data_IF_721323252705
#
_entry.id   IF_721323252705
#
_cell.length_a   1.000
_cell.length_b   1.000
_cell.length_c   1.000
_cell.angle_alpha   90.00
_cell.angle_beta   90.00
_cell.angle_gamma   90.00
#
_symmetry.space_group_name_H-M   'P 1'
#
loop_
_entity.id
_entity.type
_entity.pdbx_description
1 polymer ?
#
# COMPACT_ATOMS: atom_id res chain seq x y z
N UNK A 1 -22.22 -3.95 -3.77
CA UNK A 1 -23.29 -3.02 -2.26
C UNK A 1 -23.98 -1.74 -2.19
N UNK A 2 -23.28 -0.89 -2.72
CA UNK A 2 -23.85 0.35 -2.75
C UNK A 2 -25.23 0.40 -3.33
N UNK A 3 -25.17 -0.60 -4.70
CA UNK A 3 -26.93 -1.00 -5.09
C UNK A 3 -28.00 -1.43 -4.28
N UNK A 4 -27.31 -1.86 -4.46
CA UNK A 4 -28.30 -3.33 -3.13
C UNK A 4 -28.53 -2.27 -1.65
N UNK A 5 -27.73 -1.56 -1.17
CA UNK A 5 -28.39 -0.85 -0.37
C UNK A 5 -29.23 0.04 -0.64
N UNK A 6 -29.23 0.42 -2.09
CA UNK A 6 -30.44 1.77 -2.38
C UNK A 6 -31.34 1.05 -2.98
N UNK A 7 -31.40 0.03 -3.39
CA UNK A 7 -32.72 -1.19 -3.26
C UNK A 7 -33.40 -1.15 -2.24
N UNK A 8 -32.53 -1.72 -0.73
CA UNK A 8 -32.84 -1.66 0.75
C UNK A 8 -34.02 -0.38 1.11
N UNK A 9 -32.80 0.57 0.78
CA UNK A 9 -33.51 2.10 1.09
C UNK A 9 -34.65 2.32 0.59
N UNK A 10 -35.05 1.85 -0.82
CA UNK A 10 -35.65 2.19 -1.56
C UNK A 10 -37.28 1.50 -1.40
N UNK A 11 -36.79 -0.05 -0.56
CA UNK A 11 -38.09 -1.41 -0.13
C UNK A 11 -38.65 -0.51 1.12
N UNK A 12 -38.00 -0.03 1.77
CA UNK A 12 -38.15 0.60 3.02
C UNK A 12 -38.94 2.31 2.88
N UNK A 13 -38.77 3.26 1.33
CA UNK A 13 -39.56 4.13 1.41
C UNK A 13 -40.49 3.77 0.75
N UNK A 14 -41.00 2.83 0.16
CA UNK A 14 -42.67 2.57 -0.90
C UNK A 14 -43.12 1.88 -0.08
N UNK A 15 -42.67 1.40 0.96
CA UNK A 15 -44.31 0.71 1.78
C UNK A 15 -44.18 0.90 2.85
N UNK A 16 -44.07 2.07 3.67
CA UNK A 16 -44.22 2.33 5.04
C UNK A 16 -45.44 1.94 5.86
N UNK A 17 -46.39 1.69 5.08
CA UNK A 17 -47.73 1.06 5.33
C UNK A 17 -48.20 -0.26 5.59
N UNK A 18 -47.41 -1.17 4.94
CA UNK A 18 -47.69 -2.66 5.04
C UNK A 18 -46.19 -3.32 5.36
N UNK A 19 -45.96 -3.47 6.65
CA UNK A 19 -45.25 -4.06 7.62
C UNK A 19 -44.80 -5.78 6.28
N UNK A 20 -45.84 -6.51 6.12
CA UNK A 20 -45.83 -7.88 5.12
C UNK A 20 -44.80 -7.42 4.29
N UNK A 21 -44.90 -6.64 3.23
CA UNK A 21 -44.50 -6.34 2.13
C UNK A 21 -42.90 -6.01 2.23
N UNK A 22 -42.97 -4.92 3.48
CA UNK A 22 -41.36 -4.79 3.78
C UNK A 22 -40.67 -5.61 3.77
N UNK A 23 -41.01 -6.72 4.64
CA UNK A 23 -40.21 -7.95 5.32
C UNK A 23 -39.94 -9.31 3.94
N UNK A 24 -41.06 -9.14 3.20
CA UNK A 24 -40.77 -9.88 1.63
C UNK A 24 -39.86 -9.22 0.66
N UNK A 25 -40.08 -7.87 0.51
CA UNK A 25 -39.06 -7.53 -0.16
C UNK A 25 -37.20 -7.18 0.61
N UNK A 26 -37.20 -6.75 1.75
CA UNK A 26 -35.83 -6.98 2.42
C UNK A 26 -35.05 -8.47 2.82
N UNK A 27 -35.97 -9.53 2.46
CA UNK A 27 -35.94 -11.06 2.55
C UNK A 27 -34.97 -11.28 1.06
N UNK A 28 -35.64 -10.72 -0.13
CA UNK A 28 -35.50 -10.95 -0.98
C UNK A 28 -33.95 -10.40 -1.65
N UNK A 29 -33.77 -9.23 -0.83
CA UNK A 29 -32.66 -8.45 -0.69
C UNK A 29 -31.55 -8.92 -0.25
N UNK A 30 -31.88 -9.16 0.76
CA UNK A 30 -31.13 -10.28 2.00
C UNK A 30 -30.43 -11.03 1.25
N UNK A 31 -31.07 -12.54 0.90
CA UNK A 31 -30.62 -13.35 -0.25
C UNK A 31 -29.36 -12.88 -1.02
N UNK A 32 -29.98 -11.64 -1.88
CA UNK A 32 -29.13 -10.88 -3.18
C UNK A 32 -27.38 -10.62 -2.23
N UNK A 33 -27.99 -9.87 -0.88
CA UNK A 33 -26.20 -9.74 0.12
C UNK A 33 -25.50 -10.89 0.00
N UNK A 34 -26.24 -11.95 0.92
CA UNK A 34 -25.86 -13.46 0.99
C UNK A 34 -25.19 -14.24 -0.49
N UNK A 35 -25.30 -14.30 -1.58
CA UNK A 35 -24.91 -14.53 -3.24
C UNK A 35 -23.96 -13.78 -3.55
N UNK A 36 -23.98 -12.23 -2.79
CA UNK A 36 -22.81 -11.72 -3.61
C UNK A 36 -21.53 -11.45 -2.77
N UNK A 37 -22.09 -11.77 -1.03
CA UNK A 37 -20.78 -12.16 -0.38
C UNK A 37 -19.91 -13.30 -0.65
N UNK A 38 -20.32 -14.37 -0.85
CA UNK A 38 -20.43 -15.92 -1.20
C UNK A 38 -18.98 -15.85 -2.32
N UNK A 39 -19.72 -14.96 -3.28
CA UNK A 39 -19.33 -14.62 -4.73
C UNK A 39 -17.64 -14.03 -4.80
N UNK A 40 -17.53 -12.66 -3.97
CA UNK A 40 -16.65 -11.91 -3.47
C UNK A 40 -15.82 -12.83 -2.61
N UNK A 41 -16.34 -13.70 -1.67
CA UNK A 41 -15.39 -14.14 -1.21
C UNK A 41 -14.14 -15.37 -1.73
N UNK A 42 -15.03 -15.65 -2.47
CA UNK A 42 -14.20 -16.79 -3.71
C UNK A 42 -13.36 -15.97 -4.55
N UNK A 43 -14.05 -14.95 -5.21
CA UNK A 43 -12.94 -14.79 -5.21
C UNK A 43 -11.94 -13.95 -5.78
N UNK A 44 -12.02 -13.16 -4.02
CA UNK A 44 -10.73 -12.19 -3.68
C UNK A 44 -9.73 -13.45 -3.04
N UNK A 45 -10.41 -14.51 -2.71
CA UNK A 45 -8.97 -15.57 -2.29
C UNK A 45 -8.96 -16.25 -3.44
N UNK A 46 -9.44 -16.49 -4.53
CA UNK A 46 -8.38 -16.93 -6.11
C UNK A 46 -7.77 -15.62 -5.90
N UNK A 47 -8.41 -14.49 -6.37
CA UNK A 47 -7.18 -13.46 -6.48
C UNK A 47 -6.19 -13.44 -5.84
N UNK A 48 -6.29 -13.08 -4.22
CA UNK A 48 -4.58 -12.71 -3.33
C UNK A 48 -4.26 -14.07 -3.90
N UNK A 49 -4.74 -15.61 -3.56
CA UNK A 49 -3.62 -16.35 -3.55
C UNK A 49 -3.04 -16.37 -5.08
N UNK A 50 -3.52 -16.07 -6.40
CA UNK A 50 -2.87 -16.10 -7.45
C UNK A 50 -1.62 -15.31 -7.36
N UNK A 51 -2.22 -14.27 -7.34
CA UNK A 51 -1.16 -13.34 -6.84
C UNK A 51 0.41 -13.15 -5.74
N UNK A 52 -0.26 -14.07 -5.12
CA UNK A 52 0.76 -14.43 -3.95
C UNK A 52 1.40 -15.69 -4.41
N UNK A 53 1.02 -16.68 -5.05
CA UNK A 53 1.69 -17.77 -5.69
C UNK A 53 2.82 -16.77 -6.85
N UNK A 54 1.97 -16.25 -8.01
CA UNK A 54 2.81 -15.49 -8.34
C UNK A 54 4.21 -14.81 -8.12
N UNK A 55 4.04 -13.90 -7.17
CA UNK A 55 5.11 -13.25 -6.21
C UNK A 55 5.99 -14.27 -5.74
N UNK A 56 6.03 -15.08 -5.28
CA UNK A 56 7.03 -15.81 -4.83
C UNK A 56 7.35 -16.87 -5.53
N UNK A 57 6.73 -16.96 -6.83
CA UNK A 57 7.74 -17.97 -7.95
C UNK A 57 8.75 -17.00 -8.73
N UNK A 58 8.49 -15.68 -9.04
CA UNK A 58 9.36 -14.70 -9.30
C UNK A 58 9.96 -14.47 -8.56
N UNK A 59 9.98 -14.33 -7.31
CA UNK A 59 11.26 -13.76 -6.50
C UNK A 59 11.93 -15.07 -6.59
N UNK A 60 11.34 -15.73 -6.02
CA UNK A 60 12.75 -17.21 -6.26
C UNK A 60 13.62 -17.38 -7.32
N UNK A 61 12.47 -17.52 -8.89
CA UNK A 61 13.90 -17.58 -9.98
C UNK A 61 14.33 -16.10 -9.95
N UNK A 62 14.44 -14.95 -9.35
CA UNK A 62 15.20 -14.38 -9.56
C UNK A 62 16.39 -14.57 -8.59
N UNK A 63 16.47 -14.84 -7.30
CA UNK A 63 17.03 -14.57 -6.36
C UNK A 63 18.03 -16.14 -6.62
N UNK A 64 17.49 -17.08 -7.77
CA UNK A 64 18.67 -18.45 -8.48
C UNK A 64 19.23 -17.43 -9.58
N UNK A 65 18.49 -16.62 -10.67
CA UNK A 65 19.33 -15.87 -11.40
C UNK A 65 20.30 -15.32 -10.90
N UNK A 66 19.82 -14.14 -9.56
CA UNK A 66 21.19 -13.76 -9.01
C UNK A 66 22.42 -14.25 -8.73
N UNK A 67 22.20 -15.46 -7.71
CA UNK A 67 23.20 -16.20 -7.02
C UNK A 67 24.11 -17.03 -8.29
N UNK A 68 23.17 -17.10 -9.58
CA UNK A 68 23.81 -17.78 -10.29
C UNK A 68 25.10 -16.69 -11.10
N UNK A 69 24.73 -15.46 -10.95
CA UNK A 69 25.12 -14.58 -12.03
C UNK A 69 26.72 -14.21 -11.06
N UNK A 70 26.07 -14.07 -9.66
CA UNK A 70 27.32 -13.93 -8.77
C UNK A 70 28.25 -14.86 -8.52
N UNK A 71 27.85 -16.07 -8.82
CA UNK A 71 28.98 -17.17 -8.63
C UNK A 71 29.53 -17.13 -10.47
N UNK A 72 29.36 -16.26 -11.09
CA UNK A 72 30.00 -16.76 -12.63
C UNK A 72 31.08 -15.46 -12.47
N UNK A 73 30.81 -14.32 -11.62
CA UNK A 73 31.79 -12.89 -11.68
C UNK A 73 33.08 -13.17 -11.10
N UNK A 74 34.54 -12.53 -11.89
CA UNK A 74 35.51 -12.66 -11.27
C UNK A 74 36.38 -12.31 -9.73
N UNK A 75 36.67 -12.41 -9.40
CA UNK A 75 37.47 -11.50 -8.25
C UNK A 75 37.74 -10.84 -7.91
N UNK A 76 37.89 -9.73 -9.10
CA UNK A 76 38.44 -8.34 -9.17
C UNK A 76 36.92 -7.98 -8.52
N UNK A 77 35.67 -8.70 -9.39
CA UNK A 77 34.51 -7.65 -8.98
C UNK A 77 34.32 -7.80 -7.48
N UNK A 78 34.75 -8.86 -6.53
CA UNK A 78 34.69 -9.08 -4.95
C UNK A 78 35.53 -8.17 -4.32
N UNK A 79 37.07 -7.95 -5.08
CA UNK A 79 37.59 -7.28 -4.43
C UNK A 79 37.43 -5.48 -4.61
N UNK A 80 36.70 -4.87 -5.46
CA UNK A 80 36.59 -3.48 -6.32
C UNK A 80 35.31 -3.22 -5.75
N UNK A 81 34.00 -3.76 -5.83
CA UNK A 81 32.75 -3.45 -6.23
C UNK A 81 32.39 -3.67 -5.06
N UNK A 82 32.25 -4.76 -4.49
CA UNK A 82 31.40 -5.42 -3.30
C UNK A 82 32.20 -6.23 -1.96
N UNK A 83 31.23 -6.06 -0.30
CA UNK A 83 31.95 -6.82 0.11
C UNK A 83 30.52 -7.58 0.39
N UNK A 84 31.16 -8.48 0.52
CA UNK A 84 30.23 -10.48 0.70
C UNK A 84 29.14 -10.35 1.28
N UNK A 85 29.00 -9.50 2.25
CA UNK A 85 27.67 -9.01 3.18
C UNK A 85 26.46 -8.44 2.72
N UNK A 86 27.35 -7.64 1.75
CA UNK A 86 26.15 -6.45 0.86
C UNK A 86 25.55 -7.38 0.26
N UNK A 87 26.07 -8.44 -0.54
CA UNK A 87 25.68 -9.51 -1.52
C UNK A 87 24.61 -9.97 -0.93
N UNK A 88 24.43 -10.59 0.18
CA UNK A 88 23.73 -11.10 1.21
C UNK A 88 22.44 -10.53 1.48
N UNK A 89 22.88 -8.97 1.77
CA UNK A 89 21.85 -8.00 2.16
C UNK A 89 20.83 -7.86 0.91
N UNK A 90 21.54 -7.99 -0.52
CA UNK A 90 20.58 -7.16 -1.45
C UNK A 90 19.94 -8.83 -2.07
N UNK A 91 20.28 -9.82 -2.52
CA UNK A 91 19.67 -11.11 -2.58
C UNK A 91 18.78 -11.47 -1.30
N UNK A 92 18.87 -11.08 -0.19
CA UNK A 92 17.50 -11.32 0.46
C UNK A 92 16.51 -9.70 1.10
N UNK A 93 16.97 -8.65 1.07
CA UNK A 93 16.06 -7.53 1.14
C UNK A 93 15.26 -7.19 0.03
N UNK A 94 16.47 -6.93 -1.39
CA UNK A 94 15.57 -6.74 -2.43
C UNK A 94 14.77 -7.15 -2.96
N UNK A 95 15.23 -8.88 -3.18
CA UNK A 95 14.44 -9.94 -3.74
C UNK A 95 13.04 -10.17 -2.49
N UNK A 96 13.12 -10.05 -1.80
CA UNK A 96 11.73 -9.89 -0.57
C UNK A 96 10.80 -8.34 -0.88
N UNK A 97 11.47 -7.35 -0.95
CA UNK A 97 10.80 -5.89 -1.96
C UNK A 97 9.96 -6.14 -3.14
N UNK A 98 10.98 -7.10 -4.16
CA UNK A 98 10.29 -7.69 -5.16
C UNK A 98 8.98 -8.21 -4.87
N UNK A 99 9.13 -9.62 -4.25
CA UNK A 99 8.44 -10.30 -4.07
C UNK A 99 6.79 -9.36 -3.52
N UNK A 100 6.94 -8.83 -2.57
CA UNK A 100 6.05 -7.58 -1.92
C UNK A 100 5.44 -6.95 -3.20
N UNK A 101 6.06 -6.22 -4.32
CA UNK A 101 5.75 -5.71 -5.36
C UNK A 101 4.83 -6.24 -5.62
N UNK A 102 6.03 -7.08 -6.21
CA UNK A 102 4.95 -8.02 -7.68
C UNK A 102 4.15 -9.31 -7.36
N UNK A 103 3.67 -9.35 -5.75
CA UNK A 103 2.45 -10.22 -5.59
C UNK A 103 1.24 -9.27 -5.15
N UNK A 104 1.84 -8.55 -3.57
CA UNK A 104 0.26 -8.05 -2.95
C UNK A 104 -0.05 -6.45 -3.67
N UNK A 105 0.91 -5.61 -3.51
CA UNK A 105 0.71 -4.48 -4.39
C UNK A 105 0.19 -4.49 -5.43
N UNK A 106 0.88 -5.21 -6.80
CA UNK A 106 -0.10 -5.11 -7.92
C UNK A 106 -1.07 -5.14 -7.95
N UNK A 107 -1.55 -6.51 -7.51
CA UNK A 107 -3.10 -7.05 -7.41
C UNK A 107 -3.95 -6.17 -6.49
N UNK A 108 -3.76 -5.33 -5.59
CA UNK A 108 -4.26 -4.13 -4.94
C UNK A 108 -4.33 -2.94 -6.07
N UNK A 109 -3.75 -2.44 -6.53
CA UNK A 109 -3.17 -1.46 -7.54
C UNK A 109 -4.38 -1.83 -8.47
N UNK A 110 -4.32 -3.26 -9.12
CA UNK A 110 -5.43 -3.35 -10.26
C UNK A 110 -6.64 -3.16 -9.46
N UNK A 111 -6.70 -4.11 -8.67
CA UNK A 111 -7.93 -3.83 -7.90
C UNK A 111 -8.93 -2.37 -7.39
N UNK A 112 -7.89 -1.52 -7.34
CA UNK A 112 -8.46 -0.11 -6.78
C UNK A 112 -8.64 0.61 -7.69
N UNK A 113 -7.64 0.68 -9.03
CA UNK A 113 -7.98 0.86 -10.21
C UNK A 113 -9.59 0.79 -11.19
N UNK A 114 -9.58 -0.48 -11.07
CA UNK A 114 -10.73 -1.47 -11.42
C UNK A 114 -12.36 -1.00 -10.72
N UNK A 115 -11.85 -0.61 -9.17
CA UNK A 115 -13.21 -0.28 -8.35
C UNK A 115 -13.54 1.06 -8.93
N UNK A 116 -12.08 2.15 -8.74
CA UNK A 116 -12.14 3.36 -8.86
C UNK A 116 -13.13 3.70 -10.39
N UNK A 117 -12.69 2.81 -11.75
CA UNK A 117 -13.25 3.28 -12.89
C UNK A 117 -14.78 2.83 -12.77
N UNK A 118 -15.06 1.33 -11.91
CA UNK A 118 -16.58 0.73 -12.16
C UNK A 118 -17.35 1.65 -10.90
N UNK A 119 -16.62 2.40 -10.09
CA UNK A 119 -17.79 2.97 -9.43
C UNK A 119 -18.03 4.69 -9.95
N UNK A 120 -16.74 4.61 -10.85
CA UNK A 120 -17.30 6.26 -11.53
C UNK A 120 -18.71 6.24 -12.46
N UNK A 121 -18.03 4.54 -13.30
CA UNK A 121 -19.04 4.14 -13.89
C UNK A 121 -20.62 4.10 -13.77
N UNK A 122 -20.70 3.60 -12.33
CA UNK A 122 -22.13 3.49 -11.73
C UNK A 122 -22.59 4.43 -11.06
N UNK A 123 -21.73 5.37 -10.70
CA UNK A 123 -22.86 6.87 -10.41
C UNK A 123 -23.04 7.67 -11.62
N UNK A 124 -22.25 7.62 -12.28
CA UNK A 124 -22.45 8.61 -14.05
C UNK A 124 -24.09 7.70 -14.39
N UNK A 125 -24.12 6.50 -14.69
CA UNK A 125 -25.63 6.12 -14.81
C UNK A 125 -26.49 5.89 -14.00
N UNK A 126 -26.48 5.92 -12.90
CA UNK A 126 -27.95 6.60 -11.58
C UNK A 126 -28.06 7.72 -11.77
N UNK A 127 -27.11 8.79 -11.81
CA UNK A 127 -27.52 10.38 -11.76
C UNK A 127 -25.96 11.14 -11.91
N UNK A 128 -26.21 11.89 -13.31
CA UNK A 128 -25.11 12.40 -14.01
C UNK A 128 -25.10 13.31 -13.54
N UNK A 129 -26.08 14.80 -13.09
CA UNK A 129 -25.90 15.55 -12.19
C UNK A 129 -25.58 15.91 -11.29
N UNK A 130 -25.50 14.50 -10.33
CA UNK A 130 -25.41 14.41 -8.72
C UNK A 130 -24.31 14.65 -8.51
N UNK A 131 -23.74 13.45 -9.64
CA UNK A 131 -22.20 13.18 -9.70
C UNK A 131 -21.34 14.24 -9.89
N UNK A 132 -21.71 15.43 -10.67
CA UNK A 132 -21.03 16.42 -11.45
C UNK A 132 -20.48 17.62 -10.07
N UNK A 133 -21.93 17.47 -9.26
CA UNK A 133 -21.99 18.21 -8.15
C UNK A 133 -20.59 17.73 -6.79
N UNK A 134 -20.82 16.18 -7.06
CA UNK A 134 -20.22 15.49 -6.32
C UNK A 134 -18.50 15.92 -6.72
N UNK A 135 -18.49 15.54 -7.91
CA UNK A 135 -16.96 16.05 -8.43
C UNK A 135 -16.29 16.78 -8.11
N UNK A 136 -17.35 18.28 -8.27
CA UNK A 136 -16.60 19.46 -8.11
C UNK A 136 -16.05 19.48 -6.32
N UNK A 137 -16.33 18.98 -5.13
CA UNK A 137 -15.96 18.90 -4.19
C UNK A 137 -14.80 17.98 -3.52
N UNK A 138 -14.55 17.37 -4.55
CA UNK A 138 -13.01 16.13 -4.51
C UNK A 138 -12.10 17.26 -4.91
N UNK A 139 -11.59 17.92 -5.63
CA UNK A 139 -10.44 18.85 -6.02
C UNK A 139 -9.81 19.64 -4.79
N UNK A 140 -10.66 20.28 -3.85
CA UNK A 140 -10.39 21.05 -2.82
C UNK A 140 -9.77 20.00 -1.82
N UNK A 141 -10.66 18.85 -1.46
CA UNK A 141 -10.44 18.25 -0.75
C UNK A 141 -8.77 17.09 -0.79
N UNK A 142 -8.54 17.08 -2.26
CA UNK A 142 -7.28 16.65 -2.19
C UNK A 142 -6.21 17.91 -2.27
N UNK A 143 -6.46 18.78 -2.91
CA UNK A 143 -5.69 20.02 -2.45
C UNK A 143 -5.19 19.88 -1.10
N UNK A 144 -5.93 20.21 0.04
CA UNK A 144 -5.96 20.30 1.22
C UNK A 144 -5.10 19.31 1.82
N UNK A 145 -5.33 17.98 1.31
CA UNK A 145 -4.41 17.02 1.70
C UNK A 145 -3.13 17.15 1.12
N UNK A 146 -3.26 16.86 0.12
CA UNK A 146 -2.06 17.37 -0.67
C UNK A 146 -0.92 18.04 -0.11
N UNK A 147 -1.01 19.21 0.58
CA UNK A 147 -0.52 20.49 1.07
C UNK A 147 0.05 19.90 2.62
N UNK A 148 -1.41 19.53 3.58
CA UNK A 148 -0.79 18.48 4.03
C UNK A 148 0.09 17.33 4.20
N UNK A 149 0.20 16.55 3.46
CA UNK A 149 1.23 15.37 2.91
C UNK A 149 2.71 16.01 2.51
N UNK A 150 2.51 17.30 1.81
CA UNK A 150 4.07 17.68 1.63
C UNK A 150 4.59 18.19 3.18
N UNK A 151 3.55 19.11 3.57
CA UNK A 151 3.82 19.95 5.20
C UNK A 151 4.79 18.78 6.15
N UNK A 152 3.94 17.31 6.44
CA UNK A 152 4.23 16.05 6.81
C UNK A 152 5.99 15.86 6.96
N UNK A 153 5.95 15.23 5.02
CA UNK A 153 7.25 15.04 4.72
C UNK A 153 7.96 15.49 4.75
N UNK A 154 7.95 17.27 4.42
CA UNK A 154 8.86 17.86 4.72
C UNK A 154 9.35 18.23 6.21
N UNK A 155 8.53 18.28 7.21
CA UNK A 155 8.89 18.38 8.92
C UNK A 155 9.37 17.00 9.42
N UNK A 156 9.50 15.82 8.68
CA UNK A 156 9.80 14.80 8.73
C UNK A 156 11.50 14.93 8.52
N UNK A 157 11.11 15.15 7.25
CA UNK A 157 12.64 15.04 6.62
C UNK A 157 13.98 16.27 7.56
N UNK A 158 13.53 17.35 7.66
CA UNK A 158 13.94 18.17 8.38
C UNK A 158 14.25 17.44 10.31
N UNK A 159 12.99 16.81 10.76
CA UNK A 159 13.62 16.64 11.92
C UNK A 159 14.97 15.02 11.53
N UNK A 160 14.27 14.62 10.82
CA UNK A 160 15.94 13.38 10.43
C UNK A 160 17.10 14.26 9.97
N UNK A 161 17.51 15.46 9.47
CA UNK A 161 18.50 15.53 9.24
C UNK A 161 19.26 17.14 10.53
N UNK A 162 18.31 17.22 11.69
CA UNK A 162 18.63 17.95 12.63
C UNK A 162 19.23 16.48 13.73
N UNK A 163 18.36 15.39 13.58
CA UNK A 163 19.16 14.20 14.26
C UNK A 163 20.24 13.61 13.86
N UNK A 164 20.61 13.50 12.47
CA UNK A 164 21.65 12.98 11.49
C UNK A 164 22.52 14.30 12.35
N UNK A 165 22.66 15.50 12.25
CA UNK A 165 23.72 16.44 12.83
C UNK A 165 24.22 15.86 13.97
N UNK A 166 23.32 16.00 14.88
CA UNK A 166 23.50 15.74 16.52
C UNK A 166 24.21 14.32 16.73
N UNK A 167 23.99 13.35 15.92
CA UNK A 167 24.45 12.17 16.31
C UNK A 167 26.04 12.34 15.58
N UNK A 168 26.27 13.00 13.78
CA UNK A 168 27.63 13.00 13.76
C UNK A 168 28.15 14.28 14.97
N UNK A 169 28.11 15.03 15.84
CA UNK A 169 28.64 15.64 16.90
C UNK A 169 28.80 14.84 18.09
N UNK A 170 28.33 13.47 18.06
CA UNK A 170 28.35 12.57 19.44
C UNK A 170 29.41 11.61 18.64
N UNK A 171 29.50 11.60 17.37
CA UNK A 171 30.19 10.56 17.13
C UNK A 171 31.65 11.15 17.26
N UNK A 172 31.58 12.63 16.58
CA UNK A 172 32.90 12.95 16.46
C UNK A 172 33.10 13.92 18.22
N UNK A 173 33.04 13.96 19.14
CA UNK A 173 33.02 14.04 20.18
C UNK A 173 33.56 12.59 21.28
N UNK A 174 33.00 11.48 20.40
CA UNK A 174 33.54 10.00 21.18
C UNK A 174 34.72 9.26 20.53
N UNK A 175 34.73 9.90 18.87
CA UNK A 175 35.82 9.59 18.36
C UNK A 175 37.20 10.53 18.81
N UNK A 176 37.01 11.63 19.83
CA UNK A 176 37.91 12.70 20.20
C UNK A 176 37.84 12.19 21.69
N UNK A 177 37.42 11.01 22.14
CA UNK A 177 37.61 10.87 23.75
C UNK A 177 38.61 10.59 24.24
N UNK A 178 39.63 10.28 23.60
CA UNK A 178 41.11 10.36 24.34
C UNK A 178 41.81 12.12 24.76
N UNK A 179 41.42 12.81 23.34
CA UNK A 179 41.84 14.18 23.40
C UNK A 179 40.88 15.35 24.83
N UNK A 180 40.04 14.48 24.65
CA UNK A 180 38.62 15.14 25.52
C UNK A 180 38.99 15.02 26.85
N UNK A 181 39.53 13.81 27.60
CA UNK A 181 39.99 13.68 28.15
C UNK A 181 41.48 13.57 28.57
N UNK A 182 42.37 14.05 28.23
CA UNK A 182 43.78 14.40 28.61
C UNK A 182 43.49 15.93 28.48
N UNK A 183 42.89 16.68 27.79
CA UNK A 183 42.48 17.75 28.07
C UNK A 183 41.71 18.40 29.61
N UNK A 184 41.17 17.46 30.06
CA UNK A 184 40.08 17.62 31.66
C UNK A 184 41.34 17.13 32.44
N UNK A 185 41.79 16.34 32.44
CA UNK A 185 42.84 15.66 33.10
C UNK A 185 44.44 16.83 33.68
N UNK A 186 44.58 17.66 32.74
CA UNK A 186 44.95 19.25 32.75
C UNK A 186 44.75 20.67 33.88
N UNK A 187 43.26 20.35 33.70
CA UNK A 187 42.23 21.47 35.18
C UNK A 187 42.16 21.03 36.34
#
# INVERSE_FOLDING_TARGET
>A
MSLLLGEVINAFGHNQINIHRVVNAVSKVSLKFAYLAVGCGVVSFVQVSSWMITGERQAARIRSLYLKNILRQDISFFDKETNTGEVVGRISGDTVRIQDAMGEKVGKFIQLSSTFVGSFVVAFVQGWLLTLVMLTSIPPIVVSGSVMSVMVAKMASHGQTTYAKAATLVEQTIGSIRTVIDKFSYI
#
